data_IF_616200724034
#
_entry.id   IF_616200724034
#
_cell.length_a   1.000
_cell.length_b   1.000
_cell.length_c   1.000
_cell.angle_alpha   90.00
_cell.angle_beta   90.00
_cell.angle_gamma   90.00
#
_symmetry.space_group_name_H-M   'P 1'
#
loop_
_entity.id
_entity.type
_entity.pdbx_description
1 polymer ?
#
# COMPACT_ATOMS: atom_id res chain seq x y z
N UNK A 1 -9.34 5.80 -9.67
CA UNK A 1 -10.67 5.03 -9.26
C UNK A 1 -10.14 4.66 -7.80
N UNK A 2 -11.16 4.17 -6.91
CA UNK A 2 -10.54 3.73 -5.45
C UNK A 2 -11.15 2.08 -5.65
N UNK A 3 -10.36 1.33 -4.58
CA UNK A 3 -10.63 -0.22 -5.26
C UNK A 3 -10.80 -0.19 -3.16
N UNK A 4 -12.12 -1.14 -3.13
CA UNK A 4 -12.00 -1.40 -1.31
C UNK A 4 -12.78 -3.12 -1.45
N UNK A 5 -11.78 -3.61 -0.78
CA UNK A 5 -11.86 -4.99 -0.68
C UNK A 5 -11.52 -5.82 0.39
N UNK A 6 -11.35 -4.92 1.52
CA UNK A 6 -11.62 -5.19 2.90
C UNK A 6 -12.00 -6.05 3.46
N UNK A 7 -11.53 -6.77 4.68
CA UNK A 7 -12.37 -7.92 5.56
C UNK A 7 -12.99 -9.12 4.63
N UNK A 8 -12.44 -9.89 3.70
CA UNK A 8 -12.75 -10.63 2.98
C UNK A 8 -11.87 -11.99 3.12
N UNK A 9 -12.01 -13.19 2.79
CA UNK A 9 -11.12 -13.91 2.68
C UNK A 9 -9.75 -14.25 1.33
N UNK A 10 -10.15 -13.51 0.64
CA UNK A 10 -8.98 -13.01 -0.65
C UNK A 10 -7.43 -13.74 0.01
N UNK A 11 -7.11 -14.31 -1.12
CA UNK A 11 -5.79 -14.64 -0.97
C UNK A 11 -4.61 -15.02 -1.88
N UNK A 12 -3.16 -14.94 -1.69
CA UNK A 12 -2.15 -15.13 -2.57
C UNK A 12 -1.86 -13.71 -2.52
N UNK A 13 -1.28 -13.28 -3.95
CA UNK A 13 -0.69 -12.56 -4.35
C UNK A 13 -1.77 -11.44 -5.32
N UNK A 14 -1.11 -10.13 -5.37
CA UNK A 14 -1.66 -9.01 -6.08
C UNK A 14 -1.33 -9.10 -7.34
N UNK A 15 -2.38 -9.50 -7.92
CA UNK A 15 -2.07 -8.92 -9.63
C UNK A 15 -1.79 -8.43 -10.36
N UNK A 16 -0.25 -8.16 -10.90
CA UNK A 16 0.83 -7.66 -11.58
C UNK A 16 -0.36 -6.85 -12.50
N UNK A 17 -1.50 -7.26 -13.12
CA UNK A 17 -2.04 -6.06 -13.91
C UNK A 17 -2.40 -4.92 -12.71
N UNK A 18 -2.96 -5.31 -11.77
CA UNK A 18 -3.47 -3.93 -10.53
C UNK A 18 -2.47 -2.82 -10.91
N UNK A 19 -0.62 -2.62 -11.39
CA UNK A 19 -0.23 -1.75 -11.20
C UNK A 19 -0.29 -0.81 -12.26
N UNK A 20 -1.00 -1.49 -13.52
CA UNK A 20 -1.45 -0.31 -13.97
C UNK A 20 -2.47 0.70 -13.83
N UNK A 21 -3.08 0.48 -13.06
CA UNK A 21 -4.44 1.13 -12.52
C UNK A 21 -3.18 2.31 -11.36
N UNK A 22 -3.83 3.48 -11.08
CA UNK A 22 -3.69 4.53 -10.48
C UNK A 22 -4.88 4.64 -9.50
N UNK A 23 -4.86 4.76 -8.22
CA UNK A 23 -5.57 4.46 -7.32
C UNK A 23 -5.82 5.53 -6.46
N UNK A 24 -6.55 6.31 -6.24
CA UNK A 24 -6.59 6.87 -5.47
C UNK A 24 -6.80 6.51 -3.51
N UNK A 25 -7.69 5.98 -3.70
CA UNK A 25 -7.71 5.14 -2.61
C UNK A 25 -7.48 3.28 -2.64
N UNK A 26 -7.00 2.50 -2.02
CA UNK A 26 -6.74 1.19 -2.01
C UNK A 26 -7.08 0.53 -0.50
N UNK A 27 -8.01 -0.01 0.04
CA UNK A 27 -8.26 -0.87 1.14
C UNK A 27 -8.65 -2.37 0.61
N UNK A 28 -7.12 -3.22 1.36
CA UNK A 28 -7.24 -4.25 1.55
C UNK A 28 -7.53 -4.88 2.58
N UNK A 29 -7.62 -4.14 4.16
CA UNK A 29 -7.74 -4.28 4.64
C UNK A 29 -8.08 -6.08 5.72
N UNK A 30 -7.41 -7.01 6.52
CA UNK A 30 -8.17 -7.94 6.64
C UNK A 30 -8.21 -8.64 5.71
N UNK A 31 -7.56 -9.30 5.07
CA UNK A 31 -7.54 -10.57 4.05
C UNK A 31 -6.44 -11.70 4.24
N UNK A 32 -5.98 -12.45 3.25
CA UNK A 32 -4.98 -13.28 3.25
C UNK A 32 -4.14 -13.06 1.98
N UNK A 33 -3.78 -11.88 1.82
CA UNK A 33 -2.71 -11.41 0.73
C UNK A 33 -1.65 -11.61 1.00
N UNK A 34 -0.47 -12.11 0.17
CA UNK A 34 0.94 -12.46 0.59
C UNK A 34 1.43 -11.91 -0.57
N UNK A 35 2.92 -11.70 -0.49
CA UNK A 35 3.52 -11.35 -1.26
C UNK A 35 4.07 -9.54 -1.08
N UNK A 36 4.54 -9.36 -2.32
CA UNK A 36 4.83 -7.86 -2.24
C UNK A 36 3.92 -6.72 -3.20
N UNK A 37 2.91 -5.86 -1.92
CA UNK A 37 2.46 -4.85 -2.59
C UNK A 37 2.90 -3.43 -2.78
N UNK A 38 4.44 -3.14 -2.98
CA UNK A 38 5.32 -2.23 -3.12
C UNK A 38 4.30 -1.49 -4.28
N UNK A 39 3.59 -2.43 -5.35
CA UNK A 39 3.24 -1.66 -6.79
C UNK A 39 2.30 -0.80 -6.69
N UNK A 40 1.71 -0.50 -5.22
CA UNK A 40 0.90 0.67 -4.93
C UNK A 40 1.33 1.65 -4.50
N UNK A 41 2.91 1.95 -4.55
CA UNK A 41 3.66 2.82 -4.46
C UNK A 41 3.82 3.75 -5.45
N UNK A 42 4.77 4.90 -5.96
CA UNK A 42 5.76 5.55 -6.89
C UNK A 42 5.15 7.18 -6.60
N UNK A 43 6.43 7.50 -7.03
CA UNK A 43 6.29 9.08 -7.08
C UNK A 43 5.05 9.32 -8.42
N UNK A 44 4.91 8.74 -9.46
CA UNK A 44 3.70 9.10 -10.17
C UNK A 44 2.38 8.44 -10.05
N UNK A 45 2.08 7.85 -8.54
CA UNK A 45 1.09 7.83 -8.14
C UNK A 45 0.20 8.70 -7.53
N UNK A 46 -1.21 8.64 -7.77
CA UNK A 46 -1.75 9.71 -7.09
C UNK A 46 -2.74 9.55 -5.37
N UNK A 47 -2.37 8.29 -5.40
CA UNK A 47 -2.78 7.59 -4.03
C UNK A 47 -3.42 8.52 -2.53
N UNK A 48 -3.94 8.85 -2.04
CA UNK A 48 -4.50 9.27 -1.10
C UNK A 48 -4.22 8.80 0.36
N UNK A 49 -5.24 7.44 0.26
CA UNK A 49 -5.15 6.24 1.51
C UNK A 49 -4.86 4.77 0.39
N UNK A 50 -3.85 4.84 1.44
CA UNK A 50 -3.58 3.37 1.41
C UNK A 50 -3.61 2.25 2.85
N UNK A 51 -4.49 1.09 2.96
CA UNK A 51 -4.85 0.59 3.95
C UNK A 51 -4.46 -1.18 3.50
N UNK A 52 -4.03 -1.03 3.71
CA UNK A 52 -3.29 -2.74 3.89
C UNK A 52 -3.23 -3.71 4.84
N UNK A 53 -3.32 -3.20 5.83
CA UNK A 53 -3.26 -3.50 6.88
C UNK A 53 -4.08 -5.08 7.56
N UNK A 54 -3.38 -5.79 7.99
CA UNK A 54 -3.86 -7.29 8.76
C UNK A 54 -4.24 -8.23 7.33
N UNK A 55 -2.58 -8.43 6.74
CA UNK A 55 -3.16 -9.29 5.82
C UNK A 55 -1.21 -10.17 5.96
N UNK A 56 -0.57 -10.52 5.09
CA UNK A 56 0.93 -11.07 5.16
C UNK A 56 1.59 -10.70 3.69
N UNK A 57 2.15 -9.52 3.30
CA UNK A 57 2.48 -8.70 2.57
C UNK A 57 3.39 -8.83 3.30
N UNK A 58 4.99 -8.92 2.12
CA UNK A 58 6.41 -8.90 2.84
C UNK A 58 6.90 -7.85 1.77
N UNK A 59 7.67 -7.07 1.74
CA UNK A 59 8.26 -5.99 1.53
C UNK A 59 9.37 -5.29 2.12
N UNK A 60 9.99 -4.81 1.21
CA UNK A 60 10.99 -4.20 2.03
C UNK A 60 10.79 -2.54 1.43
N UNK A 61 10.06 -1.55 2.83
CA UNK A 61 9.60 -0.12 3.07
C UNK A 61 10.43 0.59 2.53
N UNK A 62 12.09 0.68 2.68
CA UNK A 62 13.08 1.54 2.22
C UNK A 62 13.15 1.58 0.92
N UNK A 63 12.48 1.15 0.50
CA UNK A 63 12.33 0.84 -1.56
C UNK A 63 11.50 1.74 -2.06
N UNK A 64 10.27 2.27 -1.22
CA UNK A 64 9.25 2.84 -1.44
C UNK A 64 8.83 3.81 -1.45
N UNK A 65 8.62 4.54 -2.86
CA UNK A 65 8.41 6.36 -3.09
C UNK A 65 7.05 6.37 -2.62
N UNK A 66 6.73 7.16 -1.60
CA UNK A 66 5.18 7.67 -1.83
C UNK A 66 5.01 8.80 -2.28
N UNK A 67 3.90 8.58 -2.67
CA UNK A 67 3.03 9.55 -3.42
C UNK A 67 2.70 10.59 -2.67
N UNK A 68 3.17 12.21 -3.16
CA UNK A 68 2.77 13.55 -2.60
C UNK A 68 1.45 13.70 -2.02
N UNK A 69 0.58 13.24 -2.86
CA UNK A 69 -1.00 13.01 -2.14
C UNK A 69 -1.33 12.26 -0.71
N UNK A 70 -0.48 11.38 -0.37
CA UNK A 70 -0.64 10.54 0.55
C UNK A 70 -1.06 11.47 2.24
N UNK A 71 -2.10 10.80 2.24
CA UNK A 71 -2.61 11.44 3.47
C UNK A 71 -3.01 10.48 4.76
N UNK A 72 -2.83 9.26 4.06
CA UNK A 72 -3.38 8.00 5.34
C UNK A 72 -2.18 6.91 5.13
N UNK A 73 -1.86 6.02 5.64
CA UNK A 73 -1.09 4.90 5.48
C UNK A 73 -0.94 4.22 6.43
N UNK A 74 -1.85 3.19 6.63
CA UNK A 74 -1.71 1.77 7.48
C UNK A 74 -1.13 0.42 6.33
N UNK A 75 -0.01 -0.17 7.10
CA UNK A 75 0.40 -1.11 6.63
C UNK A 75 0.71 -2.08 8.23
N UNK A 76 -0.23 -1.75 9.65
CA UNK A 76 0.45 -2.57 10.51
C UNK A 76 -0.31 -4.29 10.40
N UNK A 77 0.44 -4.86 10.95
CA UNK A 77 -0.50 -6.80 10.81
C UNK A 77 0.10 -6.90 9.07
N UNK A 78 1.27 -7.22 9.26
CA UNK A 78 1.99 -7.52 8.19
C UNK A 78 3.15 -8.08 8.21
N UNK A 79 4.31 -8.83 7.39
CA UNK A 79 5.58 -8.74 7.28
C UNK A 79 6.65 -7.89 6.98
N UNK A 80 6.28 -6.39 6.27
CA UNK A 80 7.11 -5.42 6.10
C UNK A 80 8.12 -5.03 7.07
N UNK A 81 9.16 -4.67 6.32
CA UNK A 81 10.51 -4.83 7.10
C UNK A 81 11.36 -3.46 6.17
N UNK A 82 12.31 -3.69 6.81
CA UNK A 82 13.18 -2.30 6.32
C UNK A 82 13.11 -0.89 6.74
N UNK A 83 13.89 0.44 6.45
CA UNK A 83 13.85 1.34 7.08
C UNK A 83 12.68 2.00 6.68
N UNK A 84 12.47 3.69 7.60
CA UNK A 84 11.42 4.56 7.03
C UNK A 84 12.01 5.11 5.95
N UNK A 85 10.93 5.28 4.80
CA UNK A 85 11.73 5.92 3.39
C UNK A 85 11.77 7.12 3.34
N UNK A 86 12.59 8.33 3.51
CA UNK A 86 12.79 9.68 3.52
C UNK A 86 11.20 10.34 3.09
N UNK A 87 10.67 9.42 2.15
CA UNK A 87 9.67 10.40 1.64
C UNK A 87 8.60 10.71 2.44
N UNK A 88 8.44 10.04 3.72
CA UNK A 88 7.53 10.32 4.88
C UNK A 88 8.13 11.98 5.25
N UNK A 89 9.20 12.27 5.73
CA UNK A 89 9.37 13.28 6.04
C UNK A 89 8.83 14.67 4.81
N UNK A 90 8.73 14.45 3.70
CA UNK A 90 8.13 15.16 2.41
C UNK A 90 6.59 15.01 2.65
N UNK A 91 5.45 14.28 3.37
CA UNK A 91 4.22 14.53 3.17
C UNK A 91 4.05 15.78 4.06
N UNK A 92 2.56 15.93 4.19
CA UNK A 92 1.96 17.18 4.61
C UNK A 92 0.99 16.53 5.03
N UNK A 93 1.60 16.73 6.99
CA UNK A 93 0.00 16.56 7.79
C UNK A 93 -1.06 17.64 7.48
N UNK A 94 -1.94 17.52 6.98
CA UNK A 94 -2.78 18.63 6.67
C UNK A 94 -4.17 18.13 7.77
#
# INVERSE_FOLDING_TARGET
>A
PDLYLGNNHLSGEIPKSLSKSDFNIVSLLGNNFSGDASMFFGHNKTSVRLDLSRNSFHFDLSKVKLAKSLVSLDLSHNLVFGELPLGLTELRLD
#
